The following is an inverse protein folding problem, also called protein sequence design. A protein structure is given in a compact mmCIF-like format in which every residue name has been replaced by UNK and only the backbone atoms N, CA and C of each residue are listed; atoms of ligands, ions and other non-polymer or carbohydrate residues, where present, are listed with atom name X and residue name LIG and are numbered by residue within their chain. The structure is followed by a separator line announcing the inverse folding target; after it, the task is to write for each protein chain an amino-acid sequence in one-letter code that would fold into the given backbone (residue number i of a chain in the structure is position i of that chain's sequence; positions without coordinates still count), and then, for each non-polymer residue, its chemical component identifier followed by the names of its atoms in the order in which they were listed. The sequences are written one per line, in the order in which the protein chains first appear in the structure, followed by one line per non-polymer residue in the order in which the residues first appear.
data_IF_359571247396
#
_entry.id   IF_359571247396
#
_cell.length_a   1.000
_cell.length_b   1.000
_cell.length_c   1.000
_cell.angle_alpha   90.00
_cell.angle_beta   90.00
_cell.angle_gamma   90.00
#
_symmetry.space_group_name_H-M   'P 1'
#
loop_
_entity.id
_entity.type
_entity.pdbx_description
1 polymer ?
#
# COMPACT_ATOMS: atom_id res chain seq x y z
N UNK A 1 -19.52 5.33 -5.96
CA UNK A 1 -18.90 6.28 -5.41
C UNK A 1 -17.14 6.29 -5.42
N UNK A 2 -16.98 7.24 -6.41
CA UNK A 2 -15.54 7.59 -6.48
C UNK A 2 -14.52 7.95 -5.36
N UNK A 3 -14.05 7.09 -4.93
CA UNK A 3 -12.63 7.50 -3.43
C UNK A 3 -11.53 8.00 -4.24
N UNK A 4 -11.46 9.42 -3.98
CA UNK A 4 -10.15 9.67 -4.66
C UNK A 4 -9.50 9.13 -4.02
N UNK A 5 -8.28 8.77 -4.25
CA UNK A 5 -6.77 8.61 -3.68
C UNK A 5 -5.95 9.95 -3.14
N UNK A 6 -5.13 9.56 -2.06
CA UNK A 6 -4.65 11.01 -1.37
C UNK A 6 -4.30 11.25 -0.23
N UNK A 7 -3.00 11.93 0.25
CA UNK A 7 -3.05 12.48 1.56
C UNK A 7 -3.66 13.49 1.93
N UNK A 8 -4.90 13.76 3.19
CA UNK A 8 -5.25 14.60 3.55
C UNK A 8 -5.17 15.24 4.98
N UNK A 9 -5.12 16.37 5.36
CA UNK A 9 -4.36 17.19 6.60
C UNK A 9 -6.11 17.04 7.12
N UNK A 10 -5.84 16.75 8.58
CA UNK A 10 -7.50 16.92 9.18
C UNK A 10 -7.22 17.30 10.40
N UNK A 11 -8.26 18.19 10.77
CA UNK A 11 -8.29 18.52 12.44
C UNK A 11 -9.77 18.05 12.79
N UNK A 12 -9.48 17.30 13.75
CA UNK A 12 -10.55 17.06 14.88
C UNK A 12 -10.94 18.13 15.65
N UNK A 13 -12.11 18.30 15.98
CA UNK A 13 -12.96 19.55 17.21
C UNK A 13 -13.93 18.29 18.32
N UNK A 14 -13.45 18.29 19.20
CA UNK A 14 -14.22 17.81 20.32
C UNK A 14 -14.62 19.43 21.26
N UNK A 15 -16.17 18.78 21.39
CA UNK A 15 -17.00 19.70 22.07
C UNK A 15 -16.84 19.32 23.36
N UNK A 16 -17.24 20.04 24.51
CA UNK A 16 -16.90 19.72 25.42
C UNK A 16 -18.30 20.30 26.63
N UNK A 17 -19.03 19.65 27.33
CA UNK A 17 -20.20 20.49 28.02
C UNK A 17 -19.72 19.98 29.37
N UNK A 18 -19.92 20.80 30.68
CA UNK A 18 -19.16 20.50 31.91
C UNK A 18 -20.86 20.67 33.04
N UNK A 19 -21.05 19.20 33.98
CA UNK A 19 -22.14 19.42 35.02
C UNK A 19 -21.04 19.63 36.11
N UNK A 20 -21.65 20.79 36.80
CA UNK A 20 -21.11 20.63 38.38
C UNK A 20 -22.52 20.06 39.09
N UNK A 21 -21.93 19.52 40.62
CA UNK A 21 -22.46 19.40 41.37
C UNK A 21 -22.13 20.04 42.69
N UNK A 22 -22.76 20.23 43.84
CA UNK A 22 -22.54 20.75 45.40
C UNK A 22 -23.34 20.04 46.20
N UNK A 23 -22.82 18.94 47.36
CA UNK A 23 -23.09 18.00 48.14
C UNK A 23 -24.43 17.08 47.48
N UNK A 24 -25.29 16.82 48.29
CA UNK A 24 -26.51 15.86 47.51
C UNK A 24 -26.88 16.48 46.32
N UNK A 25 -27.06 17.53 46.03
CA UNK A 25 -27.76 18.32 45.39
C UNK A 25 -28.11 17.84 43.10
N UNK A 26 -27.63 16.66 43.06
CA UNK A 26 -27.67 16.28 41.99
C UNK A 26 -26.53 17.21 40.64
N UNK A 27 -26.68 16.67 40.00
CA UNK A 27 -25.60 17.58 38.61
C UNK A 27 -26.85 18.77 38.29
N UNK A 28 -25.86 19.66 37.60
CA UNK A 28 -26.26 20.60 36.91
C UNK A 28 -25.72 21.07 35.94
N UNK A 29 -26.12 21.20 34.38
CA UNK A 29 -25.43 21.17 33.31
C UNK A 29 -24.42 23.14 33.83
N UNK A 30 -23.66 23.39 33.34
CA UNK A 30 -22.73 25.09 32.75
C UNK A 30 -23.10 25.07 31.53
N UNK A 31 -24.09 26.27 31.43
CA UNK A 31 -23.91 26.75 29.77
C UNK A 31 -22.95 26.78 29.15
N UNK A 32 -22.86 26.78 27.90
CA UNK A 32 -21.85 26.69 26.83
C UNK A 32 -21.67 25.61 26.60
N UNK A 33 -20.10 25.61 25.57
CA UNK A 33 -19.53 24.27 25.32
C UNK A 33 -18.27 25.13 24.47
N UNK A 34 -17.14 24.27 25.35
CA UNK A 34 -16.07 24.53 24.88
C UNK A 34 -15.22 23.69 23.89
N UNK A 35 -14.85 24.12 22.84
CA UNK A 35 -14.28 23.48 22.00
C UNK A 35 -13.08 23.41 21.37
N UNK A 36 -12.33 21.96 21.81
CA UNK A 36 -10.93 21.98 21.13
C UNK A 36 -10.71 21.51 20.17
N UNK A 37 -9.91 21.84 19.27
CA UNK A 37 -9.50 21.36 18.38
C UNK A 37 -8.14 20.64 18.43
N UNK A 38 -7.96 19.63 17.80
CA UNK A 38 -6.67 18.49 18.00
C UNK A 38 -5.80 19.49 17.04
N UNK A 39 -4.46 18.88 17.00
CA UNK A 39 -3.31 19.02 16.02
C UNK A 39 -3.80 18.77 15.18
N UNK A 40 -3.36 19.15 13.59
CA UNK A 40 -3.38 18.34 12.46
C UNK A 40 -2.83 17.24 12.41
N UNK A 41 -3.39 16.04 11.56
CA UNK A 41 -3.19 15.08 11.31
C UNK A 41 -2.77 14.51 10.00
N UNK A 42 -2.03 13.61 9.70
CA UNK A 42 -2.52 13.48 7.82
C UNK A 42 -3.02 11.77 7.88
N UNK A 43 -3.95 12.37 7.13
CA UNK A 43 -4.64 10.56 6.68
C UNK A 43 -4.60 9.96 5.23
N UNK A 44 -4.36 9.30 5.08
CA UNK A 44 -4.18 8.81 3.58
C UNK A 44 -5.38 8.10 3.34
N UNK A 45 -5.52 8.43 2.26
CA UNK A 45 -6.61 7.61 1.60
C UNK A 45 -6.07 6.52 0.48
N UNK A 46 -6.29 5.78 0.49
CA UNK A 46 -5.79 4.47 -0.57
C UNK A 46 -6.75 3.57 -0.88
N UNK A 47 -6.61 3.25 -1.78
CA UNK A 47 -7.40 1.91 -2.38
C UNK A 47 -6.52 0.62 -2.95
N UNK A 48 -7.02 -0.58 -2.58
CA UNK A 48 -6.58 -1.43 -3.22
C UNK A 48 -7.09 -2.65 -3.73
N UNK A 49 -7.00 -2.99 -4.69
CA UNK A 49 -7.26 -3.98 -6.12
C UNK A 49 -6.61 -5.38 -5.60
N UNK A 50 -7.17 -6.11 -5.07
CA UNK A 50 -6.99 -7.29 -5.19
C UNK A 50 -7.31 -8.38 -6.39
N UNK A 51 -6.62 -8.89 -7.37
CA UNK A 51 -7.06 -9.59 -8.36
C UNK A 51 -6.35 -11.15 -7.61
N UNK A 52 -7.45 -12.21 -7.85
CA UNK A 52 -7.00 -13.41 -7.47
C UNK A 52 -6.52 -13.76 -9.15
N UNK A 53 -5.11 -13.93 -9.33
CA UNK A 53 -4.69 -14.67 -10.03
C UNK A 53 -5.01 -16.31 -9.63
N UNK A 54 -4.57 -17.07 -10.65
CA UNK A 54 -4.59 -18.47 -10.40
C UNK A 54 -2.86 -19.13 -10.65
N UNK A 55 -1.74 -17.73 -10.86
CA UNK A 55 -0.29 -18.10 -10.81
C UNK A 55 -0.39 -18.28 -9.76
N UNK A 56 1.08 -18.92 -9.18
CA UNK A 56 1.71 -18.84 -8.42
C UNK A 56 2.97 -17.58 -8.15
N UNK A 57 2.89 -16.60 -7.46
CA UNK A 57 4.00 -15.73 -7.58
C UNK A 57 5.54 -15.83 -7.43
N UNK A 58 5.50 -17.22 -6.58
CA UNK A 58 7.04 -17.67 -6.21
C UNK A 58 7.93 -18.19 -7.86
N UNK A 59 6.10 -18.91 -8.96
CA UNK A 59 7.02 -19.68 -9.58
C UNK A 59 7.68 -18.53 -10.49
N UNK A 60 8.48 -19.45 -11.54
CA UNK A 60 9.36 -18.22 -12.74
C UNK A 60 8.66 -18.02 -13.04
N UNK A 61 8.99 -16.27 -14.02
CA UNK A 61 7.91 -15.58 -14.51
C UNK A 61 7.87 -16.57 -16.00
N UNK A 62 6.71 -17.36 -16.60
CA UNK A 62 7.11 -17.38 -17.67
C UNK A 62 6.71 -16.27 -19.20
N UNK A 63 7.43 -15.50 -19.53
CA UNK A 63 7.61 -14.73 -20.19
C UNK A 63 7.68 -15.35 -21.67
N UNK A 64 7.49 -14.80 -22.65
CA UNK A 64 7.74 -15.07 -24.37
C UNK A 64 8.96 -14.75 -24.64
N UNK A 65 9.96 -13.89 -23.52
CA UNK A 65 11.65 -13.53 -23.74
C UNK A 65 12.37 -14.62 -22.97
N UNK A 66 11.81 -15.60 -21.94
CA UNK A 66 12.35 -16.46 -21.30
C UNK A 66 12.33 -18.10 -22.17
N UNK A 67 11.23 -17.84 -23.31
CA UNK A 67 11.13 -19.51 -23.91
C UNK A 67 12.21 -19.25 -25.12
N UNK A 68 12.30 -18.33 -25.68
CA UNK A 68 13.09 -17.54 -26.60
C UNK A 68 14.60 -17.76 -26.41
N UNK A 69 15.17 -17.65 -25.13
CA UNK A 69 16.32 -18.13 -24.17
C UNK A 69 17.01 -19.50 -24.64
N UNK A 70 15.98 -20.33 -24.02
CA UNK A 70 15.82 -21.80 -24.02
C UNK A 70 16.17 -21.92 -25.03
N UNK A 71 16.02 -21.82 -26.59
CA UNK A 71 16.04 -21.65 -27.92
C UNK A 71 17.38 -21.24 -28.82
N UNK A 72 17.97 -21.02 -27.82
CA UNK A 72 19.76 -19.83 -28.36
C UNK A 72 20.91 -20.89 -27.50
N UNK A 73 20.98 -21.93 -27.29
CA UNK A 73 21.73 -22.96 -27.23
C UNK A 73 22.10 -23.58 -28.74
N UNK A 74 22.95 -22.75 -29.34
CA UNK A 74 23.56 -23.14 -30.65
C UNK A 74 24.63 -23.93 -30.52
N UNK A 75 25.34 -25.12 -30.94
CA UNK A 75 26.44 -25.92 -30.91
C UNK A 75 28.15 -25.31 -31.15
N UNK A 76 28.59 -25.82 -30.05
CA UNK A 76 30.10 -25.47 -30.30
C UNK A 76 30.86 -26.14 -31.38
N UNK A 77 31.13 -25.30 -31.70
CA UNK A 77 32.27 -24.92 -33.56
C UNK A 77 32.94 -26.04 -33.34
N UNK A 78 33.29 -27.15 -34.18
CA UNK A 78 34.35 -27.84 -33.58
C UNK A 78 35.68 -27.11 -34.67
N UNK A 79 36.55 -26.70 -34.25
CA UNK A 79 37.70 -26.25 -34.80
C UNK A 79 38.75 -27.24 -35.23
N UNK A 80 38.56 -27.89 -36.34
CA UNK A 80 39.26 -29.11 -36.77
C UNK A 80 40.99 -28.58 -37.27
N UNK A 81 42.02 -28.69 -36.82
CA UNK A 81 43.36 -27.90 -37.62
C UNK A 81 43.68 -29.04 -38.38
N UNK A 82 44.25 -28.68 -39.77
CA UNK A 82 44.72 -28.86 -40.38
C UNK A 82 46.03 -29.49 -40.47
N UNK A 83 46.18 -31.21 -40.62
CA UNK A 83 47.50 -31.79 -40.78
C UNK A 83 48.06 -31.41 -41.55
N UNK A 84 49.54 -31.38 -42.42
CA UNK A 84 49.94 -31.64 -43.81
C UNK A 84 50.65 -32.69 -43.67
N UNK A 85 50.05 -33.47 -45.04
CA UNK A 85 50.55 -34.93 -45.17
C UNK A 85 51.50 -34.42 -46.44
N UNK A 86 52.83 -34.66 -46.19
CA UNK A 86 54.02 -35.20 -47.36
C UNK A 86 53.51 -36.15 -48.08
#
# INVERSE_FOLDING_TARGET
MHTFKGAYTVTLTVDYRADYSFGDQGWRPIEGIVSVPSARFTVVAAKESTVLVAQDCNAEPTSPAADAAAHFEEPVRDEGTPTPHL
#
